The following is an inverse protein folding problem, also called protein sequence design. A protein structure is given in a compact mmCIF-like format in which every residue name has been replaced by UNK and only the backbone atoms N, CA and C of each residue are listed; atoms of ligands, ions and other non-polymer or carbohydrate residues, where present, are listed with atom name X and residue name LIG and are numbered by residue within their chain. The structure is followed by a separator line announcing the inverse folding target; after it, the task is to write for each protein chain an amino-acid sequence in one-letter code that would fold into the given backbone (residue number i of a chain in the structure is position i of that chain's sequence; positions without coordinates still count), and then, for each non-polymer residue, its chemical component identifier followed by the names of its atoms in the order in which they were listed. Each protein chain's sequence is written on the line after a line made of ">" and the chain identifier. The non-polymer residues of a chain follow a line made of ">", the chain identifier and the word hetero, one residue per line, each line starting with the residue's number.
data_IF_783497262676
#
_entry.id   IF_783497262676
#
_cell.length_a   1.000
_cell.length_b   1.000
_cell.length_c   1.000
_cell.angle_alpha   90.00
_cell.angle_beta   90.00
_cell.angle_gamma   90.00
#
_symmetry.space_group_name_H-M   'P 1'
#
loop_
_entity.id
_entity.type
_entity.pdbx_description
1 polymer ?
#
# COMPACT_ATOMS: atom_id res chain seq x y z
N UNK A 1 -0.45 -1.70 -24.51
CA UNK A 1 -0.61 -1.03 -23.08
C UNK A 1 0.57 -1.77 -22.28
N UNK A 2 1.49 -1.43 -22.13
CA UNK A 2 2.58 -1.80 -21.39
C UNK A 2 2.50 -2.24 -19.99
N UNK A 3 2.39 -3.60 -19.89
CA UNK A 3 1.70 -4.53 -18.53
C UNK A 3 3.08 -4.17 -17.61
N UNK A 4 2.50 -3.18 -16.62
CA UNK A 4 3.64 -3.12 -15.43
C UNK A 4 3.40 -4.15 -14.53
N UNK A 5 4.03 -5.06 -14.32
CA UNK A 5 3.46 -6.29 -13.78
C UNK A 5 3.80 -5.62 -12.22
N UNK A 6 4.11 -4.49 -12.05
CA UNK A 6 4.42 -4.09 -10.54
C UNK A 6 3.55 -2.49 -10.65
N UNK A 7 2.70 -1.99 -10.14
CA UNK A 7 2.25 -0.64 -10.14
C UNK A 7 2.40 -0.29 -8.55
N UNK A 8 4.18 0.23 -8.82
CA UNK A 8 4.17 1.03 -7.02
C UNK A 8 4.39 2.74 -6.87
N UNK A 9 4.12 2.93 -5.97
CA UNK A 9 4.08 4.75 -6.22
C UNK A 9 5.33 5.64 -7.05
N UNK A 10 6.26 4.58 -6.92
CA UNK A 10 7.44 5.17 -7.45
C UNK A 10 6.91 5.10 -9.54
N UNK A 11 6.64 4.02 -9.83
CA UNK A 11 5.91 3.59 -11.42
C UNK A 11 5.24 4.71 -11.44
N UNK A 12 4.13 4.69 -10.36
CA UNK A 12 3.02 5.95 -10.98
C UNK A 12 3.44 7.18 -11.13
N UNK A 13 4.66 7.87 -10.30
CA UNK A 13 4.58 9.15 -10.10
C UNK A 13 5.73 9.57 -10.97
N UNK A 14 6.89 8.15 -11.82
CA UNK A 14 7.08 8.21 -13.00
C UNK A 14 6.42 8.40 -14.09
N UNK A 15 5.30 7.66 -14.32
CA UNK A 15 4.89 7.29 -15.67
C UNK A 15 3.71 9.25 -15.30
N UNK A 16 3.54 9.84 -14.27
CA UNK A 16 2.76 10.95 -14.36
C UNK A 16 3.50 12.18 -14.47
N UNK A 17 5.09 11.99 -14.80
CA UNK A 17 6.11 13.31 -14.84
C UNK A 17 6.67 13.49 -12.97
N UNK A 18 6.25 13.00 -12.30
CA UNK A 18 7.00 13.72 -10.64
C UNK A 18 8.14 12.91 -10.42
N UNK A 19 9.17 14.02 -9.83
CA UNK A 19 10.08 13.55 -9.32
C UNK A 19 10.53 12.85 -8.82
N UNK A 20 9.61 12.52 -7.77
CA UNK A 20 9.30 12.09 -6.59
C UNK A 20 7.85 11.27 -6.45
N UNK A 21 8.13 9.71 -5.24
CA UNK A 21 6.63 9.46 -5.24
C UNK A 21 5.74 9.88 -4.12
N UNK A 22 6.51 11.17 -3.47
CA UNK A 22 5.94 12.02 -2.57
C UNK A 22 4.38 11.98 -2.32
N UNK A 23 3.82 12.94 -3.67
CA UNK A 23 2.70 12.85 -4.08
C UNK A 23 1.47 11.70 -4.26
N UNK A 24 2.23 10.79 -4.63
CA UNK A 24 1.33 9.39 -5.21
C UNK A 24 1.20 8.81 -3.56
N UNK A 25 2.13 8.73 -2.49
CA UNK A 25 2.71 8.84 -1.19
C UNK A 25 1.41 8.82 -0.45
N UNK A 26 1.29 10.08 -0.68
CA UNK A 26 0.32 11.09 0.23
C UNK A 26 -1.14 9.92 0.83
N UNK A 27 -1.49 9.73 -0.47
CA UNK A 27 -2.90 9.11 -0.07
C UNK A 27 -2.90 8.26 0.66
N UNK A 28 -2.01 7.10 0.55
CA UNK A 28 -2.17 6.02 1.55
C UNK A 28 -1.40 6.10 2.57
N UNK A 29 -0.35 7.18 2.90
CA UNK A 29 0.37 7.36 4.15
C UNK A 29 -0.35 8.17 5.09
N UNK A 30 -1.05 9.43 4.69
CA UNK A 30 -1.54 10.68 5.58
C UNK A 30 -2.80 11.44 4.82
N UNK A 31 -3.07 11.06 4.08
CA UNK A 31 -4.52 11.68 4.16
C UNK A 31 -5.68 11.43 5.29
N UNK A 32 -6.28 11.82 5.64
CA UNK A 32 -7.76 12.05 6.20
C UNK A 32 -8.36 11.37 5.54
N UNK A 33 -8.79 10.20 5.67
CA UNK A 33 -9.80 8.93 4.73
C UNK A 33 -11.04 9.06 5.30
N UNK A 34 -12.35 9.27 4.98
CA UNK A 34 -13.95 9.86 4.93
C UNK A 34 -14.52 7.84 5.16
N UNK A 35 -13.67 7.01 5.44
CA UNK A 35 -13.30 5.55 5.29
C UNK A 35 -14.79 5.12 4.41
N UNK A 36 -15.89 5.39 4.98
CA UNK A 36 -17.36 4.84 4.09
C UNK A 36 -17.57 5.45 3.02
N UNK A 37 -17.00 7.13 3.16
CA UNK A 37 -17.61 7.83 1.93
C UNK A 37 -16.53 7.39 0.74
N UNK A 38 -15.02 6.73 0.82
CA UNK A 38 -14.46 6.24 -0.03
C UNK A 38 -14.30 4.71 -0.55
N UNK A 39 -14.58 4.04 0.04
CA UNK A 39 -15.59 2.88 -0.11
C UNK A 39 -16.24 2.81 -1.31
N UNK A 40 -17.61 3.69 -0.62
CA UNK A 40 -18.97 4.24 -1.57
C UNK A 40 -18.27 4.50 -3.08
N UNK A 41 -17.57 5.45 -2.95
CA UNK A 41 -16.83 6.15 -4.48
C UNK A 41 -16.67 4.83 -5.40
N UNK A 42 -15.80 3.89 -4.46
CA UNK A 42 -15.08 3.56 -5.66
C UNK A 42 -15.64 2.04 -5.77
N UNK A 43 -16.62 1.95 -5.18
CA UNK A 43 -17.91 0.58 -4.94
C UNK A 43 -18.69 1.42 -6.23
N UNK A 44 -19.12 2.65 -6.48
CA UNK A 44 -19.58 3.42 -7.82
C UNK A 44 -19.61 3.35 -8.99
N UNK A 45 -17.97 3.67 -8.70
CA UNK A 45 -17.28 3.65 -9.84
C UNK A 45 -17.00 2.27 -10.46
N UNK A 46 -17.01 1.70 -9.68
CA UNK A 46 -16.45 -0.28 -9.89
C UNK A 46 -17.46 -0.85 -10.58
N UNK A 47 -19.38 -0.44 -9.84
CA UNK A 47 -20.36 -0.30 -10.87
C UNK A 47 -21.01 -0.25 -12.00
N UNK A 48 -20.20 1.60 -11.98
CA UNK A 48 -20.47 2.12 -13.45
C UNK A 48 -19.82 1.38 -14.21
N UNK A 49 -18.25 0.56 -14.78
CA UNK A 49 -17.83 0.44 -15.59
C UNK A 49 -17.63 -1.28 -15.72
N UNK A 50 -18.02 -1.53 -14.62
CA UNK A 50 -17.67 -2.97 -14.22
C UNK A 50 -19.61 -3.91 -14.06
N UNK A 51 -20.10 -3.32 -13.92
CA UNK A 51 -21.56 -4.00 -13.78
C UNK A 51 -22.01 -4.49 -14.64
N UNK A 52 -22.79 -5.22 -14.44
CA UNK A 52 -24.10 -5.55 -15.48
C UNK A 52 -25.33 -6.70 -14.95
N UNK A 53 -26.27 -5.96 -15.47
CA UNK A 53 -27.73 -6.64 -15.12
C UNK A 53 -27.58 -8.46 -15.00
N UNK A 54 -27.85 -8.79 -13.86
CA UNK A 54 -28.33 -9.91 -13.62
C UNK A 54 -26.33 -10.18 -13.04
N UNK A 55 -25.85 -9.81 -12.91
CA UNK A 55 -24.10 -10.24 -12.38
C UNK A 55 -24.28 -9.89 -10.92
N UNK A 56 -22.64 -10.41 -10.21
CA UNK A 56 -22.87 -9.43 -8.64
C UNK A 56 -21.43 -9.84 -8.92
N UNK A 57 -21.07 -8.61 -8.54
CA UNK A 57 -19.80 -8.14 -8.45
C UNK A 57 -19.31 -8.49 -7.23
N UNK A 58 -17.77 -8.68 -6.72
CA UNK A 58 -17.06 -9.42 -5.48
C UNK A 58 -15.68 -8.88 -5.51
N UNK A 59 -15.40 -7.82 -4.54
CA UNK A 59 -14.21 -7.12 -4.53
C UNK A 59 -13.54 -8.05 -3.46
N UNK A 60 -12.71 -8.48 -3.43
CA UNK A 60 -11.38 -9.80 -2.49
C UNK A 60 -9.93 -8.86 -2.80
N UNK A 61 -9.32 -8.56 -1.95
CA UNK A 61 -8.18 -8.65 -1.53
C UNK A 61 -6.60 -9.37 -2.11
N UNK A 62 -7.27 -10.27 -2.99
CA UNK A 62 -6.71 -11.43 -3.41
C UNK A 62 -5.68 -10.71 -4.48
N UNK A 63 -5.09 -9.38 -4.25
CA UNK A 63 -3.63 -9.06 -5.11
C UNK A 63 -2.84 -9.07 -3.93
N UNK A 64 -1.65 -10.06 -4.25
CA UNK A 64 -0.42 -9.79 -3.99
C UNK A 64 -0.04 -9.79 -2.48
N UNK A 65 0.06 -10.80 -1.71
CA UNK A 65 -0.02 -10.08 -0.05
C UNK A 65 1.66 -9.92 0.64
N UNK A 66 1.37 -8.52 1.08
CA UNK A 66 2.61 -7.46 1.29
C UNK A 66 2.96 -7.99 2.39
N UNK A 67 4.00 -9.07 2.23
CA UNK A 67 4.86 -9.69 3.04
C UNK A 67 6.10 -8.36 3.51
N UNK A 68 6.24 -8.09 4.89
CA UNK A 68 7.86 -7.40 5.49
C UNK A 68 8.63 -8.68 5.91
N UNK A 69 10.10 -8.07 5.31
CA UNK A 69 10.86 -9.03 5.84
C UNK A 69 11.92 -8.73 7.09
N UNK A 70 10.74 -7.86 7.85
CA UNK A 70 11.17 -7.32 9.14
C UNK A 70 10.99 -7.61 10.44
N UNK A 71 10.02 -8.85 10.29
CA UNK A 71 9.59 -9.43 12.11
C UNK A 71 10.57 -10.48 11.58
N UNK A 72 11.50 -10.91 11.78
CA UNK A 72 12.50 -11.63 12.19
C UNK A 72 12.18 -11.53 13.72
N UNK A 73 11.99 -12.68 14.58
CA UNK A 73 11.94 -12.44 16.06
C UNK A 73 13.02 -12.42 16.56
N UNK A 74 13.86 -11.77 17.38
CA UNK A 74 14.93 -11.21 17.60
C UNK A 74 15.84 -12.31 18.21
N UNK A 75 17.19 -12.91 17.33
CA UNK A 75 17.80 -14.04 17.61
C UNK A 75 18.61 -13.09 19.03
N UNK A 76 18.71 -14.69 20.35
CA UNK A 76 18.94 -14.42 21.70
C UNK A 76 20.45 -13.77 21.85
N UNK A 77 20.31 -12.72 21.79
CA UNK A 77 21.80 -11.79 22.34
C UNK A 77 22.50 -12.74 22.83
N UNK A 78 23.81 -13.34 22.42
CA UNK A 78 25.02 -13.87 22.85
C UNK A 78 25.13 -12.88 23.86
N UNK A 79 25.54 -13.58 25.22
CA UNK A 79 25.83 -12.56 26.62
C UNK A 79 27.31 -12.17 26.21
N UNK A 80 27.56 -10.72 25.56
CA UNK A 80 28.89 -10.47 25.63
C UNK A 80 28.48 -8.93 25.82
N UNK A 81 28.93 -8.41 26.59
CA UNK A 81 28.64 -7.37 27.23
C UNK A 81 29.35 -6.14 26.69
N UNK A 82 28.87 -4.83 26.47
CA UNK A 82 29.38 -4.22 26.26
C UNK A 82 28.43 -2.89 26.19
N UNK A 83 29.09 -2.24 27.12
CA UNK A 83 28.26 -0.62 28.04
C UNK A 83 27.90 -0.01 26.73
N UNK A 84 26.50 0.89 27.58
CA UNK A 84 25.38 1.43 26.49
C UNK A 84 25.40 2.96 26.41
N UNK A 85 24.87 3.33 25.37
CA UNK A 85 24.55 4.54 25.19
C UNK A 85 23.33 4.75 24.63
N UNK A 86 22.03 5.31 25.23
CA UNK A 86 21.25 5.11 24.62
C UNK A 86 20.70 5.72 23.47
N UNK A 87 20.21 5.28 21.80
CA UNK A 87 20.26 5.72 21.14
C UNK A 87 18.73 6.47 21.53
N UNK A 88 17.98 7.61 21.72
CA UNK A 88 16.93 8.25 21.50
C UNK A 88 16.26 7.82 20.47
N UNK A 89 15.20 7.92 20.37
CA UNK A 89 13.83 7.79 19.66
C UNK A 89 13.49 9.40 19.01
#
# INVERSE_FOLDING_TARGET
>A
MAGLERKNAWTIAEHAGEMHPAGMQRLPQSADWDVDGVRDDVRDLAVEHLGEAGRVLIVDETGFVKKRTDLQPPSQPSARGRHGRPITC
#
